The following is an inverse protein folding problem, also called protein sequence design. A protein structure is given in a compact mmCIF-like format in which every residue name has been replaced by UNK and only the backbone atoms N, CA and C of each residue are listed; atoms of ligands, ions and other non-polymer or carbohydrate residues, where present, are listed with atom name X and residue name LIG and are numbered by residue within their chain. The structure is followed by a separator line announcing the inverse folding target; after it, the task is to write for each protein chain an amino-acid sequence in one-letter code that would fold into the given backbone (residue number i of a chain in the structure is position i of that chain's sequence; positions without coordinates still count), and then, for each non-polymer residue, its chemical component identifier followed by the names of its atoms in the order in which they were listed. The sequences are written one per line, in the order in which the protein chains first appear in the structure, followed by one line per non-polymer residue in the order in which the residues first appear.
data_IF_832100793548
#
_entry.id   IF_832100793548
#
_cell.length_a   1.000
_cell.length_b   1.000
_cell.length_c   1.000
_cell.angle_alpha   90.00
_cell.angle_beta   90.00
_cell.angle_gamma   90.00
#
_symmetry.space_group_name_H-M   'P 1'
#
loop_
_entity.id
_entity.type
_entity.pdbx_description
1 polymer ?
#
# COMPACT_ATOMS: atom_id res chain seq x y z
N UNK A 1 7.67 -56.90 -31.70
CA UNK A 1 7.43 -55.28 -31.67
C UNK A 1 7.33 -55.11 -30.29
N UNK A 2 8.00 -55.70 -29.60
CA UNK A 2 7.78 -55.54 -27.70
C UNK A 2 8.60 -54.37 -27.21
N UNK A 3 9.85 -54.52 -27.80
CA UNK A 3 11.32 -53.61 -27.01
C UNK A 3 11.25 -51.98 -26.81
N UNK A 4 10.59 -51.60 -28.21
CA UNK A 4 10.25 -50.23 -28.84
C UNK A 4 9.19 -49.32 -28.14
N UNK A 5 8.01 -50.37 -27.45
CA UNK A 5 6.78 -50.14 -26.98
C UNK A 5 7.14 -49.58 -25.62
N UNK A 6 8.23 -50.41 -25.05
CA UNK A 6 8.08 -49.95 -23.12
C UNK A 6 9.35 -49.07 -23.46
N UNK A 7 9.65 -48.85 -24.10
CA UNK A 7 11.13 -47.46 -23.78
C UNK A 7 10.14 -46.02 -24.08
N UNK A 8 8.93 -46.11 -25.07
CA UNK A 8 8.28 -44.67 -25.21
C UNK A 8 7.08 -44.60 -24.02
N UNK A 9 6.93 -45.97 -23.13
CA UNK A 9 6.15 -45.31 -22.57
C UNK A 9 6.88 -45.31 -20.89
N UNK A 10 7.68 -45.88 -20.73
CA UNK A 10 9.09 -45.50 -19.72
C UNK A 10 9.37 -43.44 -20.07
N UNK A 11 9.86 -43.28 -21.11
CA UNK A 11 10.06 -41.86 -21.07
C UNK A 11 9.08 -40.94 -21.47
N UNK A 12 7.39 -41.29 -21.71
CA UNK A 12 5.64 -40.57 -21.50
C UNK A 12 6.21 -40.46 -20.01
N UNK A 13 6.34 -41.27 -19.13
CA UNK A 13 6.16 -41.42 -17.67
C UNK A 13 7.42 -40.29 -17.22
N UNK A 14 8.62 -40.36 -17.30
CA UNK A 14 9.73 -39.75 -17.10
C UNK A 14 9.41 -37.90 -17.46
N UNK A 15 8.94 -37.72 -18.42
CA UNK A 15 8.69 -36.79 -18.73
C UNK A 15 7.31 -36.31 -18.48
N UNK A 16 6.40 -36.61 -18.01
CA UNK A 16 5.23 -36.39 -16.96
C UNK A 16 5.58 -36.19 -15.63
N UNK A 17 6.33 -36.88 -14.95
CA UNK A 17 7.08 -37.02 -13.42
C UNK A 17 7.67 -36.09 -13.79
N UNK A 18 8.79 -35.68 -14.60
CA UNK A 18 9.35 -33.92 -14.43
C UNK A 18 8.70 -32.93 -14.61
N UNK A 19 7.77 -32.88 -15.90
CA UNK A 19 6.64 -31.58 -15.67
C UNK A 19 5.70 -31.42 -14.32
N UNK A 20 5.68 -32.66 -13.61
CA UNK A 20 4.80 -32.43 -12.55
C UNK A 20 5.86 -31.91 -10.95
N UNK A 21 7.10 -32.50 -10.97
CA UNK A 21 8.43 -32.12 -10.24
C UNK A 21 8.11 -30.23 -9.95
N UNK A 22 8.55 -29.96 -11.79
CA UNK A 22 8.67 -28.69 -11.77
C UNK A 22 7.55 -27.68 -11.89
N UNK A 23 6.34 -28.23 -11.99
CA UNK A 23 4.77 -27.77 -11.45
C UNK A 23 4.98 -28.04 -10.09
N UNK A 24 5.51 -28.53 -8.95
CA UNK A 24 5.74 -28.55 -8.08
C UNK A 24 6.54 -27.69 -7.07
N UNK A 25 7.35 -27.73 -8.03
CA UNK A 25 8.55 -26.58 -7.60
C UNK A 25 8.30 -25.20 -8.19
N UNK A 26 8.00 -25.09 -8.71
CA UNK A 26 7.17 -23.69 -9.51
C UNK A 26 5.62 -23.65 -8.69
N UNK A 27 4.79 -24.24 -7.86
CA UNK A 27 4.28 -24.33 -7.31
C UNK A 27 4.27 -23.94 -5.90
N UNK A 28 5.45 -24.32 -5.39
CA UNK A 28 5.90 -24.30 -4.07
C UNK A 28 6.98 -22.97 -3.73
N UNK A 29 7.80 -22.53 -4.86
CA UNK A 29 8.38 -21.30 -5.19
C UNK A 29 7.57 -20.08 -5.46
N UNK A 30 6.65 -19.96 -6.36
CA UNK A 30 5.06 -19.58 -5.64
C UNK A 30 4.63 -19.05 -4.70
N UNK A 31 4.52 -19.98 -3.97
CA UNK A 31 3.88 -20.76 -2.84
C UNK A 31 4.82 -19.87 -1.48
N UNK A 32 5.88 -19.52 -2.03
CA UNK A 32 7.01 -19.01 -1.25
C UNK A 32 7.11 -17.63 -1.58
N UNK A 33 6.92 -17.03 -3.02
CA UNK A 33 6.91 -15.69 -3.48
C UNK A 33 5.88 -14.96 -3.33
N UNK A 34 4.75 -15.54 -3.14
CA UNK A 34 3.39 -15.03 -3.29
C UNK A 34 2.60 -15.28 -2.24
N UNK A 35 3.03 -15.19 -0.88
CA UNK A 35 2.23 -15.29 0.44
C UNK A 35 1.35 -14.07 0.66
N UNK A 36 0.29 -13.22 0.55
CA UNK A 36 -0.24 -12.06 0.68
C UNK A 36 -0.35 -11.79 -0.83
N UNK A 37 0.48 -11.15 -1.94
CA UNK A 37 -0.62 -11.08 -3.32
C UNK A 37 -1.88 -10.71 -3.43
N UNK A 38 -2.62 -9.81 -2.62
CA UNK A 38 -3.89 -9.50 -2.90
C UNK A 38 -4.19 -9.20 -4.41
N UNK A 39 -4.13 -9.09 -5.53
CA UNK A 39 -4.30 -8.14 -6.70
C UNK A 39 -5.10 -6.89 -6.06
N UNK A 40 -4.37 -5.84 -5.91
CA UNK A 40 -4.42 -4.35 -5.42
C UNK A 40 -4.81 -3.52 -6.48
N UNK A 41 -5.38 -2.68 -6.45
CA UNK A 41 -6.44 -1.49 -7.27
C UNK A 41 -5.01 -0.51 -7.95
N UNK A 42 -3.17 -1.02 -6.88
CA UNK A 42 -2.20 0.34 -7.12
C UNK A 42 -1.91 0.49 -8.43
N UNK A 43 -1.77 -0.75 -8.97
CA UNK A 43 -0.64 -0.18 -10.34
C UNK A 43 -1.57 -0.17 -11.42
N UNK A 44 -3.12 -0.42 -11.33
CA UNK A 44 -3.90 0.35 -12.59
C UNK A 44 -3.85 1.73 -12.28
N UNK A 45 -4.10 2.04 -10.96
CA UNK A 45 -4.41 3.66 -10.58
C UNK A 45 -3.37 4.02 -10.46
N UNK A 46 -2.07 3.32 -10.30
CA UNK A 46 -1.03 4.08 -10.84
C UNK A 46 -1.06 4.60 -12.29
N UNK A 47 -0.92 3.36 -13.10
CA UNK A 47 -1.39 3.33 -14.42
C UNK A 47 -2.09 4.63 -15.28
N UNK A 48 -3.72 4.59 -15.09
CA UNK A 48 -4.30 5.18 -15.09
C UNK A 48 -3.75 6.92 -14.67
N UNK A 49 -3.41 7.22 -13.85
CA UNK A 49 -2.68 8.84 -13.37
C UNK A 49 -1.34 9.09 -14.47
N UNK A 50 -0.74 8.21 -14.25
CA UNK A 50 0.43 8.27 -15.30
C UNK A 50 -0.27 8.77 -17.26
N UNK A 51 -0.93 7.66 -17.21
CA UNK A 51 -1.67 7.51 -18.61
C UNK A 51 -2.52 9.45 -18.32
N UNK A 52 -3.13 9.97 -17.53
CA UNK A 52 -3.73 10.51 -17.42
C UNK A 52 -2.42 12.03 -17.73
N UNK A 53 -1.17 12.43 -16.94
CA UNK A 53 -0.73 13.55 -16.41
C UNK A 53 0.83 13.34 -17.11
N UNK A 54 1.55 12.43 -17.80
CA UNK A 54 2.31 12.32 -17.99
C UNK A 54 2.82 12.86 -19.32
N UNK A 55 3.58 14.16 -19.46
CA UNK A 55 3.81 14.64 -21.11
C UNK A 55 4.74 14.03 -21.89
N UNK A 56 4.79 14.43 -22.94
CA UNK A 56 5.77 13.69 -23.60
C UNK A 56 7.43 14.25 -23.17
N UNK A 57 7.87 15.51 -22.87
CA UNK A 57 8.48 15.69 -22.47
C UNK A 57 9.17 15.28 -20.75
N UNK A 58 8.37 14.72 -20.39
CA UNK A 58 8.73 14.13 -18.87
C UNK A 58 8.77 12.41 -18.91
N UNK A 59 9.63 12.40 -17.90
CA UNK A 59 10.83 11.43 -17.67
C UNK A 59 9.78 10.61 -16.45
N UNK A 60 9.45 9.08 -16.71
CA UNK A 60 8.94 7.90 -15.32
C UNK A 60 10.20 7.04 -14.82
N UNK A 61 9.97 7.31 -13.75
CA UNK A 61 11.05 6.42 -12.58
C UNK A 61 10.24 5.22 -11.54
N UNK A 62 10.24 4.12 -12.38
CA UNK A 62 10.19 2.80 -11.19
C UNK A 62 11.01 3.14 -9.86
N UNK A 63 10.81 3.07 -8.74
CA UNK A 63 11.48 2.73 -7.79
C UNK A 63 10.93 1.70 -6.54
N UNK A 64 11.73 0.73 -6.10
CA UNK A 64 12.40 0.13 -6.92
C UNK A 64 12.03 -0.95 -8.21
N UNK A 65 12.31 -1.36 -9.43
CA UNK A 65 12.09 -1.92 -10.35
C UNK A 65 11.97 -3.81 -10.21
N UNK A 66 11.80 -3.93 -8.79
CA UNK A 66 11.10 -5.24 -8.74
C UNK A 66 9.47 -6.04 -9.20
N UNK A 67 8.88 -5.09 -9.45
CA UNK A 67 7.56 -4.89 -9.85
C UNK A 67 7.42 -4.51 -11.24
N UNK A 68 8.45 -4.77 -11.68
CA UNK A 68 8.49 -4.27 -13.34
C UNK A 68 7.70 -4.88 -14.14
N UNK A 69 7.21 -6.06 -14.37
CA UNK A 69 6.61 -6.93 -15.15
C UNK A 69 5.13 -6.54 -14.77
N UNK A 70 4.81 -6.51 -13.72
CA UNK A 70 3.23 -5.91 -13.45
C UNK A 70 3.27 -4.26 -13.71
N UNK A 71 4.18 -3.95 -13.41
CA UNK A 71 3.97 -2.16 -14.08
C UNK A 71 3.93 -2.03 -15.44
N UNK A 72 4.79 -2.91 -16.26
CA UNK A 72 4.92 -2.52 -17.57
C UNK A 72 3.92 -3.39 -18.55
N UNK A 73 3.08 -4.40 -17.62
CA UNK A 73 1.67 -4.97 -17.99
C UNK A 73 0.39 -3.45 -18.21
N UNK A 74 0.46 -2.71 -17.05
CA UNK A 74 -0.57 -2.09 -17.14
C UNK A 74 -0.21 -0.55 -17.34
N UNK A 75 1.26 -0.04 -17.61
CA UNK A 75 1.38 1.02 -18.17
C UNK A 75 2.29 0.93 -19.28
N UNK A 76 2.10 1.10 -20.54
CA UNK A 76 2.47 1.32 -21.69
C UNK A 76 3.66 2.43 -22.28
N UNK A 77 3.40 3.40 -21.44
CA UNK A 77 4.31 4.60 -21.57
C UNK A 77 6.24 4.45 -21.59
N UNK A 78 7.06 5.23 -21.88
CA UNK A 78 8.25 5.27 -21.43
C UNK A 78 8.58 5.10 -19.89
N UNK A 79 9.63 4.30 -19.35
CA UNK A 79 9.94 4.11 -17.87
C UNK A 79 11.43 3.97 -17.89
N UNK A 80 11.88 4.22 -16.45
CA UNK A 80 13.18 3.26 -16.27
C UNK A 80 13.53 3.14 -14.88
N UNK A 81 14.10 1.85 -14.69
CA UNK A 81 14.03 1.23 -13.49
C UNK A 81 15.15 1.59 -12.19
N UNK A 82 14.80 1.73 -11.11
CA UNK A 82 15.93 1.89 -10.43
C UNK A 82 16.27 0.31 -9.84
N UNK A 83 17.68 -0.21 -10.47
CA UNK A 83 17.72 -1.58 -9.78
C UNK A 83 17.23 -2.16 -8.64
N UNK A 84 16.33 -3.22 -8.17
CA UNK A 84 16.21 -4.22 -7.03
C UNK A 84 17.66 -4.15 -6.24
N UNK A 85 18.70 -4.93 -6.99
CA UNK A 85 19.37 -5.57 -6.14
C UNK A 85 20.51 -4.26 -6.00
N UNK A 86 20.27 -3.09 -6.51
CA UNK A 86 21.69 -1.85 -6.46
C UNK A 86 21.28 -1.12 -5.10
N UNK A 87 22.38 -0.82 -4.17
CA UNK A 87 22.56 0.12 -3.22
C UNK A 87 21.91 1.45 -3.79
N UNK A 88 21.22 2.25 -3.17
CA UNK A 88 21.08 3.15 -3.21
C UNK A 88 22.04 4.30 -2.60
N UNK A 89 23.20 4.76 -2.88
CA UNK A 89 23.97 5.97 -2.25
C UNK A 89 23.59 7.02 -3.10
N UNK A 90 23.97 8.23 -2.43
CA UNK A 90 24.04 9.50 -2.94
C UNK A 90 24.65 9.92 -4.17
N UNK A 91 25.90 9.81 -4.47
CA UNK A 91 26.38 9.68 -5.93
C UNK A 91 25.88 8.63 -6.85
N UNK A 92 25.33 7.38 -6.39
CA UNK A 92 24.54 6.61 -7.29
C UNK A 92 23.15 7.06 -7.73
N UNK A 93 22.62 7.60 -6.90
CA UNK A 93 20.97 8.44 -7.35
C UNK A 93 21.41 9.52 -8.06
N UNK A 94 22.28 10.41 -7.46
CA UNK A 94 23.18 11.46 -8.50
C UNK A 94 23.46 11.04 -9.77
N UNK A 95 24.20 9.78 -10.34
CA UNK A 95 24.84 9.31 -11.79
C UNK A 95 23.53 9.17 -11.77
N UNK A 96 22.19 8.89 -11.58
CA UNK A 96 21.15 8.14 -12.36
C UNK A 96 20.21 9.03 -12.63
N UNK A 97 19.87 10.23 -11.85
CA UNK A 97 18.99 10.92 -12.17
C UNK A 97 19.27 11.76 -12.89
N UNK A 98 20.77 12.47 -13.19
CA UNK A 98 21.12 13.47 -13.62
C UNK A 98 20.87 13.76 -15.06
N UNK A 99 21.22 12.59 -15.81
CA UNK A 99 20.85 12.88 -17.19
C UNK A 99 19.59 12.59 -17.51
N UNK A 100 18.32 12.00 -16.80
CA UNK A 100 16.51 11.98 -16.39
C UNK A 100 16.20 13.58 -16.23
N UNK A 101 16.98 14.12 -15.40
CA UNK A 101 16.07 15.30 -15.28
C UNK A 101 16.79 16.10 -15.80
N UNK A 102 18.06 16.42 -16.65
CA UNK A 102 18.15 17.69 -17.35
C UNK A 102 17.60 17.23 -18.62
N UNK A 103 17.46 16.03 -19.17
CA UNK A 103 16.69 16.04 -20.59
C UNK A 103 14.99 16.02 -20.18
N UNK A 104 14.57 16.18 -19.35
CA UNK A 104 13.11 16.05 -19.40
C UNK A 104 12.79 17.86 -18.66
N UNK A 105 11.14 18.11 -18.45
CA UNK A 105 10.45 18.98 -18.38
C UNK A 105 10.12 18.86 -16.85
N UNK A 106 9.64 17.38 -16.41
CA UNK A 106 9.43 16.80 -15.42
C UNK A 106 9.46 15.25 -14.75
N UNK A 107 9.70 14.98 -13.83
CA UNK A 107 9.59 13.50 -13.43
C UNK A 107 8.69 13.02 -12.75
N UNK A 108 8.42 12.06 -12.95
CA UNK A 108 7.17 10.84 -12.10
C UNK A 108 7.68 9.79 -11.53
N UNK A 109 7.81 9.96 -10.53
CA UNK A 109 8.90 8.68 -9.29
C UNK A 109 7.30 7.87 -9.04
N UNK A 110 7.55 7.08 -9.13
CA UNK A 110 6.66 5.64 -8.42
C UNK A 110 7.43 4.67 -7.34
N UNK A 111 6.77 5.18 -6.11
CA UNK A 111 7.41 4.38 -5.60
C UNK A 111 6.39 3.01 -4.98
N UNK A 112 7.28 1.81 -5.07
CA UNK A 112 6.74 0.87 -4.72
C UNK A 112 7.27 0.17 -2.77
N UNK A 113 6.40 -0.18 -2.30
CA UNK A 113 7.10 -0.71 -0.53
C UNK A 113 8.16 -1.29 -0.92
N UNK A 114 8.85 -1.56 -1.32
CA UNK A 114 10.22 -2.36 -1.57
C UNK A 114 11.31 -1.06 -2.24
N UNK A 115 11.15 0.51 -2.26
CA UNK A 115 12.11 1.37 -2.95
C UNK A 115 12.85 1.67 -1.21
N UNK A 116 12.29 1.27 -0.34
CA UNK A 116 13.25 1.16 1.11
C UNK A 116 13.82 0.35 1.22
N UNK A 117 14.21 -0.80 0.58
CA UNK A 117 15.05 -2.51 0.78
C UNK A 117 16.80 -1.56 -0.04
N UNK A 118 16.69 -0.76 -0.91
CA UNK A 118 17.20 -0.49 -1.68
C UNK A 118 18.10 0.66 -1.23
N UNK A 119 16.85 1.81 -0.86
CA UNK A 119 17.04 3.19 -0.50
C UNK A 119 16.54 3.60 0.61
N UNK A 120 17.13 3.06 1.76
CA UNK A 120 15.91 3.25 3.33
C UNK A 120 16.77 4.41 3.55
N UNK A 121 17.54 5.03 2.95
CA UNK A 121 17.99 6.90 3.27
C UNK A 121 16.99 7.92 3.08
N UNK A 122 15.65 7.35 1.71
CA UNK A 122 14.98 7.87 0.49
C UNK A 122 16.05 8.74 -0.57
N UNK A 123 17.41 8.12 -0.58
CA UNK A 123 18.23 9.50 -1.20
C UNK A 123 17.17 10.33 -2.89
N UNK A 124 16.83 9.21 -3.30
CA UNK A 124 16.10 9.19 -4.62
C UNK A 124 15.05 10.58 -4.66
N UNK A 125 14.36 10.64 -3.75
CA UNK A 125 13.75 11.32 -3.38
C UNK A 125 14.23 12.57 -2.80
N UNK A 126 14.99 12.41 -1.75
CA UNK A 126 15.77 13.74 -1.09
C UNK A 126 16.55 14.63 -1.94
N UNK A 127 17.11 13.82 -3.59
CA UNK A 127 18.12 14.62 -4.27
C UNK A 127 16.78 15.61 -5.71
N UNK A 128 15.72 14.68 -5.58
CA UNK A 128 14.45 15.58 -6.52
C UNK A 128 14.04 16.39 -5.81
N UNK A 129 13.94 16.41 -4.47
CA UNK A 129 12.86 17.59 -3.80
C UNK A 129 14.01 18.75 -3.67
N UNK A 130 15.57 18.64 -3.60
CA UNK A 130 16.24 20.04 -3.88
C UNK A 130 16.45 20.54 -4.95
N UNK A 131 15.91 19.84 -6.17
CA UNK A 131 15.85 20.32 -7.70
C UNK A 131 14.51 20.99 -8.31
N UNK A 132 13.54 19.88 -7.77
CA UNK A 132 12.24 20.07 -8.57
C UNK A 132 11.75 22.10 -7.86
N UNK A 133 10.71 22.26 -8.77
CA UNK A 133 10.47 23.57 -8.38
C UNK A 133 9.16 23.27 -7.39
N UNK A 134 8.61 22.14 -7.34
CA UNK A 134 7.37 21.59 -6.31
C UNK A 134 7.31 20.05 -6.24
N UNK A 135 6.43 19.64 -5.50
CA UNK A 135 6.51 18.13 -5.22
C UNK A 135 4.74 18.22 -4.98
N UNK A 136 4.30 17.35 -6.16
CA UNK A 136 2.74 16.76 -5.83
C UNK A 136 3.10 14.91 -5.47
N UNK A 137 2.06 14.53 -4.93
CA UNK A 137 1.79 13.89 -4.75
C UNK A 137 0.72 12.74 -4.97
N UNK A 138 0.25 11.60 -4.91
CA UNK A 138 -0.81 10.80 -5.48
C UNK A 138 -0.78 9.40 -4.74
N UNK A 139 -1.30 8.70 -3.87
CA UNK A 139 -1.64 8.04 -3.14
C UNK A 139 -2.40 6.61 -3.61
N UNK A 140 -2.14 5.65 -3.78
CA UNK A 140 -2.57 4.48 -3.82
C UNK A 140 -2.14 3.28 -2.40
N UNK A 141 -3.11 2.11 -2.31
CA UNK A 141 -2.92 1.15 -1.30
C UNK A 141 -1.82 0.95 -1.31
N UNK A 142 -1.04 -0.09 -2.02
CA UNK A 142 0.52 -0.05 -2.45
C UNK A 142 1.65 0.67 -2.89
N UNK A 143 1.33 1.31 -3.50
CA UNK A 143 1.97 2.55 -4.37
C UNK A 143 2.00 4.21 -4.17
N UNK A 144 3.05 4.75 -4.48
CA UNK A 144 2.52 6.14 -4.18
C UNK A 144 3.31 6.87 -5.88
N UNK A 145 2.51 7.51 -6.19
CA UNK A 145 3.27 8.59 -7.15
C UNK A 145 3.95 9.91 -6.62
N UNK A 146 5.17 10.11 -6.84
CA UNK A 146 5.44 11.88 -6.85
C UNK A 146 5.33 12.20 -8.13
N UNK A 147 5.51 13.17 -8.48
CA UNK A 147 5.73 14.41 -9.90
C UNK A 147 6.80 15.96 -9.06
N UNK A 148 7.63 15.70 -9.96
CA UNK A 148 8.40 16.91 -9.53
C UNK A 148 8.74 17.47 -10.72
N UNK A 149 7.98 18.51 -11.29
CA UNK A 149 8.45 19.74 -12.54
C UNK A 149 9.61 20.07 -12.58
N UNK A 150 10.51 19.97 -12.94
CA UNK A 150 11.57 20.95 -13.64
C UNK A 150 11.48 22.38 -13.63
N UNK A 151 10.69 22.89 -14.86
CA UNK A 151 10.56 23.94 -15.26
C UNK A 151 9.24 24.44 -14.82
N UNK A 152 9.45 25.88 -15.11
CA UNK A 152 8.28 26.46 -14.21
C UNK A 152 6.82 26.05 -15.84
N UNK A 153 7.04 26.19 -16.85
CA UNK A 153 6.19 25.96 -17.30
C UNK A 153 5.52 24.44 -17.16
N UNK A 154 6.28 23.32 -16.99
CA UNK A 154 5.58 22.37 -16.62
C UNK A 154 4.69 22.42 -15.45
N UNK A 155 6.04 23.15 -14.25
CA UNK A 155 4.59 23.21 -12.62
C UNK A 155 3.17 24.15 -12.92
N UNK A 156 3.20 25.04 -13.99
CA UNK A 156 2.25 25.42 -14.21
C UNK A 156 0.91 24.65 -14.95
N UNK A 157 1.40 24.24 -15.45
CA UNK A 157 0.53 22.49 -16.17
C UNK A 157 0.39 21.37 -15.73
N UNK A 158 1.15 21.28 -14.30
CA UNK A 158 0.87 19.88 -13.45
C UNK A 158 -0.31 19.43 -13.00
N UNK A 159 -1.42 20.23 -13.27
CA UNK A 159 -3.11 19.69 -13.20
C UNK A 159 -3.31 19.58 -14.33
N UNK A 160 -3.01 20.08 -15.46
CA UNK A 160 -3.66 19.81 -16.55
C UNK A 160 -3.32 18.33 -17.27
N UNK A 161 -4.61 17.87 -17.68
CA UNK A 161 -4.36 16.55 -18.72
C UNK A 161 -3.31 16.76 -19.54
N UNK A 162 -2.51 15.60 -20.03
CA UNK A 162 -1.48 15.33 -21.07
C UNK A 162 -2.00 15.44 -22.39
N UNK A 163 -1.20 16.41 -23.13
CA UNK A 163 -1.75 16.62 -24.86
C UNK A 163 -2.04 15.25 -25.52
N UNK A 164 -3.09 15.32 -26.05
CA UNK A 164 -3.92 14.50 -26.51
C UNK A 164 -4.36 13.34 -25.82
N UNK A 165 -4.30 13.24 -24.75
CA UNK A 165 -5.40 12.23 -23.74
C UNK A 165 -6.86 12.46 -23.89
N UNK A 166 -7.80 11.60 -24.10
CA UNK A 166 -8.96 12.22 -24.39
C UNK A 166 -9.73 11.39 -23.40
N UNK A 167 -10.82 12.13 -22.26
CA UNK A 167 -10.97 11.92 -21.44
C UNK A 167 -12.29 10.92 -21.84
N UNK A 168 -12.72 9.96 -20.75
CA UNK A 168 -14.14 9.36 -21.29
C UNK A 168 -15.09 10.08 -21.36
N UNK A 169 -15.84 9.47 -22.21
CA UNK A 169 -17.33 10.16 -22.57
C UNK A 169 -18.34 8.50 -21.97
N UNK A 170 -18.41 8.45 -20.91
CA UNK A 170 -19.15 7.28 -20.43
C UNK A 170 -20.47 7.87 -19.52
N UNK A 171 -20.32 9.58 -19.67
CA UNK A 171 -21.11 9.80 -18.35
C UNK A 171 -22.21 11.15 -19.41
N UNK A 172 -21.44 11.76 -19.64
CA UNK A 172 -21.53 13.13 -20.27
C UNK A 172 -22.96 13.63 -20.60
N UNK A 173 -22.71 13.96 -18.90
CA UNK A 173 -23.95 14.78 -18.29
C UNK A 173 -23.21 16.21 -17.50
N UNK A 174 -25.04 17.10 -18.32
CA UNK A 174 -24.84 18.38 -17.44
C UNK A 174 -25.35 18.11 -15.91
N UNK A 175 -24.47 18.41 -15.17
CA UNK A 175 -25.13 18.54 -14.12
C UNK A 175 -24.94 19.34 -12.78
N UNK A 176 -24.69 20.60 -13.52
CA UNK A 176 -25.16 22.03 -13.16
C UNK A 176 -24.63 22.74 -14.30
N UNK A 177 -25.57 24.03 -14.66
CA UNK A 177 -25.75 24.70 -15.43
C UNK A 177 -23.93 25.38 -16.07
N UNK A 178 -24.05 24.75 -17.38
CA UNK A 178 -22.06 25.32 -17.75
C UNK A 178 -21.44 23.81 -17.21
N UNK A 179 -21.99 22.98 -16.28
CA UNK A 179 -20.86 22.32 -16.04
C UNK A 179 -21.42 20.98 -16.10
N UNK A 180 -20.43 20.27 -16.77
CA UNK A 180 -20.44 19.02 -17.56
C UNK A 180 -19.61 17.96 -17.29
N UNK A 181 -20.09 17.19 -16.28
CA UNK A 181 -19.20 15.40 -15.96
C UNK A 181 -19.07 14.51 -17.15
N UNK A 182 -17.78 14.75 -17.57
CA UNK A 182 -17.73 13.63 -19.05
C UNK A 182 -18.03 12.17 -18.50
N UNK A 183 -16.96 12.08 -17.73
CA UNK A 183 -16.75 10.62 -17.66
C UNK A 183 -16.38 10.09 -16.18
N UNK A 184 -16.46 8.46 -15.74
CA UNK A 184 -15.90 8.45 -14.58
C UNK A 184 -15.02 6.98 -14.98
N UNK A 185 -13.87 6.82 -14.39
CA UNK A 185 -13.02 5.67 -14.29
C UNK A 185 -12.52 5.42 -13.15
N UNK A 186 -12.86 4.12 -12.52
CA UNK A 186 -12.10 3.29 -11.95
C UNK A 186 -11.32 2.34 -12.10
N UNK A 187 -10.80 1.72 -11.85
CA UNK A 187 -9.11 0.31 -12.01
C UNK A 187 -10.13 -0.77 -12.06
N UNK A 188 -10.88 -1.46 -11.11
CA UNK A 188 -11.31 -2.17 -10.53
C UNK A 188 -13.29 -2.04 -10.74
N UNK A 189 -13.58 -3.56 -10.87
CA UNK A 189 -15.02 -3.27 -10.74
C UNK A 189 -15.92 -4.18 -9.50
N UNK A 190 -14.56 -4.90 -8.72
CA UNK A 190 -15.03 -5.93 -7.95
C UNK A 190 -13.96 -5.33 -6.86
N UNK A 191 -14.23 -5.10 -5.57
CA UNK A 191 -13.77 -4.68 -4.46
C UNK A 191 -14.04 -5.66 -3.41
N UNK A 192 -13.09 -5.87 -2.67
CA UNK A 192 -13.40 -6.09 -0.91
C UNK A 192 -13.15 -5.03 0.18
N UNK A 193 -14.16 -5.90 1.12
CA UNK A 193 -13.96 -4.49 2.57
C UNK A 193 -12.85 -4.66 2.81
N UNK A 194 -12.40 -3.21 3.12
CA UNK A 194 -11.19 -2.82 3.68
C UNK A 194 -10.05 -2.19 2.11
N UNK A 195 -10.83 -2.10 0.94
CA UNK A 195 -10.31 -1.53 -0.09
C UNK A 195 -10.16 -0.02 -0.31
N UNK A 196 -9.46 0.41 -0.83
CA UNK A 196 -9.84 1.84 -1.59
C UNK A 196 -10.22 1.76 -2.64
N UNK A 197 -11.46 2.55 -3.16
CA UNK A 197 -11.93 2.92 -4.63
C UNK A 197 -11.74 4.13 -4.68
N UNK A 198 -10.40 3.92 -5.91
CA UNK A 198 -9.72 5.49 -6.38
C UNK A 198 -10.84 5.35 -7.65
N UNK A 199 -11.52 6.54 -7.46
CA UNK A 199 -12.75 7.44 -8.89
C UNK A 199 -12.25 8.55 -9.21
N UNK A 200 -11.89 8.52 -10.62
CA UNK A 200 -11.57 9.31 -11.44
C UNK A 200 -12.87 10.01 -11.96
N UNK A 201 -13.04 11.52 -11.72
CA UNK A 201 -14.01 12.02 -12.10
C UNK A 201 -13.45 13.00 -13.38
N UNK A 202 -14.17 13.28 -14.40
CA UNK A 202 -13.72 13.80 -15.64
C UNK A 202 -14.76 14.93 -15.99
N UNK A 203 -14.30 16.46 -15.70
CA UNK A 203 -15.24 17.44 -15.98
C UNK A 203 -14.66 18.69 -16.92
N UNK A 204 -15.67 19.13 -17.32
CA UNK A 204 -15.69 20.26 -18.07
C UNK A 204 -16.91 21.50 -17.80
N UNK A 205 -16.32 22.30 -17.44
CA UNK A 205 -16.73 23.80 -17.62
C UNK A 205 -17.00 24.83 -19.04
N UNK A 206 -18.03 25.31 -19.21
CA UNK A 206 -17.83 26.53 -20.43
C UNK A 206 -17.70 27.97 -20.22
N UNK A 207 -17.94 28.12 -18.30
CA UNK A 207 -17.46 29.39 -17.88
C UNK A 207 -16.45 29.05 -16.92
N UNK A 208 -15.81 30.16 -16.24
CA UNK A 208 -15.06 30.06 -15.05
C UNK A 208 -15.77 30.53 -13.68
N UNK A 209 -15.92 29.29 -12.73
CA UNK A 209 -17.00 29.29 -11.44
C UNK A 209 -16.42 29.20 -10.54
N UNK A 210 -15.92 30.18 -9.35
CA UNK A 210 -15.50 29.73 -8.24
C UNK A 210 -15.70 27.86 -8.14
N UNK A 211 -14.95 27.59 -6.88
CA UNK A 211 -14.95 26.46 -6.17
C UNK A 211 -16.55 25.41 -6.17
N UNK A 212 -16.82 24.37 -6.86
CA UNK A 212 -18.39 24.42 -6.96
C UNK A 212 -18.44 23.13 -5.74
N UNK A 213 -19.30 22.86 -5.19
CA UNK A 213 -19.56 21.64 -3.90
C UNK A 213 -19.84 21.00 -5.25
N UNK A 214 -19.39 19.70 -4.70
CA UNK A 214 -19.59 18.30 -4.93
C UNK A 214 -19.72 17.40 -3.86
N UNK A 215 -20.81 16.21 -3.88
CA UNK A 215 -20.88 15.07 -3.03
C UNK A 215 -20.73 14.08 -3.79
N UNK A 216 -19.74 12.71 -3.34
CA UNK A 216 -19.65 11.67 -3.66
C UNK A 216 -19.84 10.61 -2.82
N UNK A 217 -21.54 10.43 -3.53
CA UNK A 217 -21.83 9.25 -2.24
C UNK A 217 -21.63 7.47 -2.49
N UNK A 218 -21.70 6.42 -2.26
CA UNK A 218 -21.61 4.86 -2.48
C UNK A 218 -22.90 4.68 -1.56
N UNK A 219 -23.73 3.86 -3.08
CA UNK A 219 -25.25 3.72 -2.35
C UNK A 219 -25.63 2.11 -3.21
N UNK A 220 -26.31 1.12 -1.91
CA UNK A 220 -26.93 0.68 -2.62
C UNK A 220 -28.32 0.39 -3.12
N UNK A 221 -29.48 -0.66 -3.37
CA UNK A 221 -30.55 -0.59 -3.50
C UNK A 221 -31.56 -0.75 -2.32
N UNK A 222 -30.74 -0.80 -1.16
CA UNK A 222 -31.66 -1.76 0.29
C UNK A 222 -31.04 -0.75 1.00
N UNK A 223 -30.27 1.17 1.12
CA UNK A 223 -30.21 2.03 1.68
C UNK A 223 -28.61 1.70 2.42
N UNK A 224 -28.00 0.76 1.86
CA UNK A 224 -26.67 0.20 2.60
C UNK A 224 -25.52 1.51 1.57
N UNK A 225 -24.48 2.10 2.46
CA UNK A 225 -23.93 2.63 1.65
C UNK A 225 -22.34 3.67 2.45
N UNK A 226 -22.15 4.51 1.73
CA UNK A 226 -21.19 5.48 2.66
C UNK A 226 -22.10 7.00 2.65
N UNK A 227 -21.67 7.12 3.92
CA UNK A 227 -22.47 9.16 3.45
C UNK A 227 -21.76 9.58 2.25
N UNK A 228 -22.16 10.55 1.98
CA UNK A 228 -21.91 11.31 0.82
C UNK A 228 -20.62 12.27 1.45
N UNK A 229 -19.47 11.97 0.93
CA UNK A 229 -18.12 13.13 1.14
C UNK A 229 -18.12 14.20 -0.14
N UNK A 230 -17.98 15.27 0.74
CA UNK A 230 -17.57 16.55 0.17
C UNK A 230 -16.29 16.31 -0.19
N UNK A 231 -16.52 17.03 -1.97
CA UNK A 231 -15.66 16.84 -2.52
C UNK A 231 -15.14 17.82 -3.89
N UNK A 232 -15.00 19.23 -3.24
CA UNK A 232 -15.36 20.22 -3.92
C UNK A 232 -14.32 20.32 -5.44
N UNK A 233 -15.37 20.78 -6.14
CA UNK A 233 -14.25 20.95 -7.48
C UNK A 233 -13.57 22.53 -7.94
N UNK A 234 -12.30 22.37 -7.69
CA UNK A 234 -11.67 23.84 -8.45
C UNK A 234 -12.26 24.11 -9.66
N UNK A 235 -12.00 25.02 -9.41
CA UNK A 235 -12.31 25.84 -10.47
C UNK A 235 -11.92 25.80 -11.91
N UNK A 236 -12.67 25.24 -12.50
CA UNK A 236 -11.86 24.24 -14.18
C UNK A 236 -11.89 25.82 -15.02
N UNK A 237 -10.91 25.85 -15.58
CA UNK A 237 -10.96 26.27 -16.87
C UNK A 237 -11.57 26.48 -17.90
N UNK A 238 -12.10 27.14 -18.50
CA UNK A 238 -13.04 27.23 -19.48
C UNK A 238 -12.81 26.47 -20.55
N UNK A 239 -13.71 25.28 -21.12
CA UNK A 239 -13.01 24.86 -22.01
C UNK A 239 -12.49 23.45 -22.11
N UNK A 240 -11.78 23.37 -20.69
CA UNK A 240 -10.21 22.61 -20.49
C UNK A 240 -10.66 21.38 -19.69
N UNK A 241 -11.03 20.09 -20.16
CA UNK A 241 -11.12 18.95 -19.25
C UNK A 241 -10.11 18.56 -18.42
N UNK A 242 -10.82 18.71 -17.17
CA UNK A 242 -9.83 18.30 -16.03
C UNK A 242 -10.29 17.13 -15.34
N UNK A 243 -9.15 16.16 -14.62
CA UNK A 243 -9.40 15.41 -13.47
C UNK A 243 -9.57 15.70 -12.32
N UNK A 244 -10.18 15.03 -11.63
CA UNK A 244 -10.54 15.11 -9.71
C UNK A 244 -10.43 13.32 -9.36
N UNK A 245 -9.57 13.22 -8.71
CA UNK A 245 -9.60 11.99 -7.70
C UNK A 245 -10.27 11.65 -6.71
N UNK A 246 -11.04 11.16 -6.56
CA UNK A 246 -12.02 10.83 -4.98
C UNK A 246 -11.21 9.75 -4.04
N UNK A 247 -11.03 9.38 -3.39
CA UNK A 247 -11.23 7.54 -2.63
C UNK A 247 -12.12 7.63 -1.88
N UNK A 248 -12.64 6.65 -1.93
CA UNK A 248 -14.01 6.06 -1.24
C UNK A 248 -13.29 4.79 -0.58
N UNK A 249 -13.04 5.04 0.48
CA UNK A 249 -12.56 3.59 1.70
C UNK A 249 -14.13 2.61 2.32
N UNK A 250 -14.19 1.98 1.33
CA UNK A 250 -14.56 0.78 1.45
C UNK A 250 -14.45 -0.06 2.54
N UNK A 251 -15.33 0.77 3.84
CA UNK A 251 -15.63 0.22 4.93
C UNK A 251 -15.76 -1.35 5.27
N UNK A 252 -14.97 -2.42 6.07
CA UNK A 252 -15.46 -3.58 6.17
C UNK A 252 -17.41 -3.84 6.80
N UNK A 253 -17.66 -2.74 7.32
CA UNK A 253 -19.10 -2.54 7.91
C UNK A 253 -19.90 -2.49 6.47
N UNK A 254 -19.30 -2.71 5.30
CA UNK A 254 -20.08 -2.87 4.33
C UNK A 254 -20.46 -3.99 4.14
N UNK A 255 -22.05 -4.83 3.70
CA UNK A 255 -22.42 -5.59 2.65
C UNK A 255 -21.55 -6.13 1.88
N UNK A 256 -21.39 -7.33 1.84
CA UNK A 256 -21.12 -7.73 0.13
C UNK A 256 -22.81 -7.12 -0.17
N UNK A 257 -22.22 -6.58 -1.82
CA UNK A 257 -23.33 -6.69 -2.72
C UNK A 257 -23.05 -5.61 -3.89
N UNK A 258 -23.81 -5.19 -4.26
CA UNK A 258 -23.91 -4.39 -5.54
C UNK A 258 -23.94 -2.94 -5.33
N UNK A 259 -22.64 -2.10 -5.43
CA UNK A 259 -23.07 -0.31 -5.01
C UNK A 259 -22.86 0.17 -6.10
N UNK A 260 -23.53 1.46 -6.29
CA UNK A 260 -23.23 2.53 -7.19
C UNK A 260 -22.95 3.76 -6.46
N UNK A 261 -22.00 4.38 -7.44
CA UNK A 261 -21.42 5.76 -7.08
C UNK A 261 -21.95 6.93 -7.56
N UNK A 262 -22.80 7.40 -6.58
CA UNK A 262 -23.62 8.95 -7.03
C UNK A 262 -22.76 10.20 -6.83
N UNK A 263 -22.93 10.67 -7.78
CA UNK A 263 -22.59 12.38 -7.93
C UNK A 263 -23.54 13.20 -7.67
N UNK A 264 -23.41 14.47 -6.98
CA UNK A 264 -24.18 15.42 -6.70
C UNK A 264 -23.90 16.48 -6.43
N UNK A 265 -24.24 17.84 -7.49
CA UNK A 265 -23.68 19.14 -7.60
C UNK A 265 -24.52 19.84 -7.43
N UNK A 266 -24.41 20.68 -6.22
CA UNK A 266 -25.31 21.57 -5.69
C UNK A 266 -26.20 21.10 -4.92
N UNK A 267 -27.19 21.78 -5.43
CA UNK A 267 -28.70 20.84 -5.16
C UNK A 267 -29.43 20.15 -6.16
N UNK A 268 -28.24 19.84 -6.98
CA UNK A 268 -29.04 18.12 -7.66
C UNK A 268 -29.44 16.91 -6.96
N UNK A 269 -30.15 15.84 -8.03
CA UNK A 269 -29.93 15.35 -7.52
C UNK A 269 -28.80 13.76 -8.04
N UNK A 270 -28.52 12.82 -7.22
CA UNK A 270 -27.48 12.03 -7.56
C UNK A 270 -27.38 11.30 -8.66
N UNK A 271 -26.75 11.45 -9.79
CA UNK A 271 -26.45 10.67 -11.00
C UNK A 271 -25.72 9.48 -10.57
N UNK A 272 -26.09 8.34 -10.72
CA UNK A 272 -24.73 7.08 -10.98
C UNK A 272 -24.19 7.30 -12.02
N UNK A 273 -22.76 7.03 -11.22
CA UNK A 273 -21.77 7.56 -12.73
C UNK A 273 -20.62 6.43 -12.75
N UNK A 274 -21.02 5.26 -11.85
CA UNK A 274 -20.22 4.50 -11.71
C UNK A 274 -21.01 3.08 -10.92
N UNK A 275 -20.80 1.86 -11.04
CA UNK A 275 -21.24 0.31 -10.79
C UNK A 275 -20.04 -0.33 -10.24
N UNK A 276 -19.89 -0.65 -8.53
CA UNK A 276 -18.76 -1.78 -8.30
C UNK A 276 -19.51 -3.00 -7.85
N UNK A 277 -19.44 -4.33 -7.66
CA UNK A 277 -19.57 -5.09 -6.88
C UNK A 277 -18.21 -5.12 -5.20
N UNK A 278 -19.03 -5.33 -4.55
CA UNK A 278 -18.00 -5.53 -2.75
C UNK A 278 -18.23 -6.91 -2.60
N UNK A 279 -17.58 -7.30 -2.51
CA UNK A 279 -16.74 -8.80 -1.61
C UNK A 279 -17.05 -8.03 -0.16
N UNK A 280 -18.01 -8.76 0.58
CA UNK A 280 -18.37 -8.13 1.95
C UNK A 280 -16.87 -9.23 2.83
N UNK A 281 -16.67 -8.34 3.79
CA UNK A 281 -15.60 -8.90 4.99
C UNK A 281 -16.36 -10.56 5.10
N UNK A 282 -15.20 -11.51 4.55
CA UNK A 282 -14.95 -12.60 5.15
C UNK A 282 -15.19 -12.54 6.92
N UNK A 283 -16.71 -12.98 7.35
CA UNK A 283 -16.88 -13.11 8.83
C UNK A 283 -15.82 -14.57 8.78
N UNK A 284 -14.79 -14.05 9.21
CA UNK A 284 -14.04 -15.28 10.00
C UNK A 284 -14.84 -15.48 10.88
N UNK A 285 -15.12 -17.21 10.32
CA UNK A 285 -16.91 -17.69 11.02
C UNK A 285 -16.21 -18.31 11.89
N UNK A 286 -15.37 -17.58 12.91
CA UNK A 286 -15.26 -18.00 14.41
C UNK A 286 -16.57 -16.93 15.24
N UNK A 287 -16.41 -17.79 16.32
CA UNK A 287 -17.48 -17.22 17.37
C UNK A 287 -16.69 -15.36 17.64
N UNK A 288 -17.91 -14.43 18.51
CA UNK A 288 -16.87 -13.24 19.16
C UNK A 288 -15.46 -13.67 19.78
N UNK A 289 -14.61 -13.62 19.37
CA UNK A 289 -13.04 -13.79 19.99
C UNK A 289 -13.46 -13.19 20.84
N UNK A 290 -13.77 -13.99 22.66
CA UNK A 290 -14.16 -13.06 23.95
C UNK A 290 -12.64 -12.91 23.92
N UNK A 291 -12.52 -11.72 24.42
CA UNK A 291 -10.97 -11.06 24.33
C UNK A 291 -10.19 -11.76 25.50
N UNK A 292 -8.90 -12.32 24.70
CA UNK A 292 -8.32 -13.23 25.37
C UNK A 292 -7.70 -12.51 26.86
N UNK A 293 -8.08 -13.00 28.05
CA UNK A 293 -7.33 -12.72 29.00
C UNK A 293 -5.80 -11.94 28.33
N UNK A 294 -5.32 -10.96 28.16
CA UNK A 294 -4.21 -10.43 28.19
C UNK A 294 -3.24 -10.40 29.38
N UNK A 295 -2.22 -11.19 29.10
CA UNK A 295 -1.38 -11.70 30.29
C UNK A 295 -0.47 -10.02 30.61
N UNK A 296 -0.20 -9.45 29.73
CA UNK A 296 0.63 -8.28 29.84
C UNK A 296 -0.56 -6.51 29.47
N UNK A 297 -1.58 -6.91 29.49
CA UNK A 297 -2.47 -5.51 29.21
C UNK A 297 -1.46 -4.02 29.47
N UNK A 298 -1.87 -3.35 28.39
CA UNK A 298 -1.38 -2.20 27.82
C UNK A 298 -2.80 -1.21 27.39
N UNK A 299 -2.85 0.38 27.67
CA UNK A 299 -3.35 1.64 26.69
C UNK A 299 -2.39 2.22 26.40
N UNK A 300 -1.91 2.14 25.47
CA UNK A 300 -1.02 2.73 24.54
C UNK A 300 -1.93 3.08 23.36
N UNK A 301 -1.96 4.02 22.48
CA UNK A 301 -2.37 4.69 21.89
C UNK A 301 -1.28 4.90 20.03
N UNK A 302 -1.70 4.29 18.67
CA UNK A 302 -0.17 4.56 18.20
C UNK A 302 -1.23 5.49 16.87
N UNK A 303 -0.49 6.69 16.17
CA UNK A 303 -0.95 7.20 15.38
C UNK A 303 -2.46 7.74 16.24
N UNK A 304 -3.13 8.36 15.26
CA UNK A 304 -4.76 9.02 15.59
C UNK A 304 -5.90 7.82 16.47
N UNK A 305 -5.80 6.26 15.79
CA UNK A 305 -7.10 6.21 16.17
C UNK A 305 -6.73 4.17 16.58
N UNK A 306 -5.85 4.09 16.49
CA UNK A 306 -4.91 2.31 16.99
C UNK A 306 -4.47 2.48 18.42
N UNK A 307 -4.73 1.58 18.91
CA UNK A 307 -4.82 1.40 20.52
C UNK A 307 -4.33 -0.13 20.51
N UNK A 308 -3.46 0.12 21.26
CA UNK A 308 -2.60 -1.48 21.74
C UNK A 308 -2.73 -2.06 22.81
N UNK A 309 -3.51 -2.87 23.26
CA UNK A 309 -4.35 -3.68 24.31
C UNK A 309 -2.85 -4.23 25.25
N UNK A 310 -2.23 -4.68 24.68
CA UNK A 310 -1.11 -5.48 25.20
C UNK A 310 -0.75 -6.67 24.70
N UNK A 311 -0.03 -7.38 25.08
CA UNK A 311 1.11 -8.46 24.52
C UNK A 311 1.05 -10.07 25.47
N UNK A 312 1.13 -11.23 25.22
CA UNK A 312 1.33 -12.44 25.18
C UNK A 312 2.34 -12.55 24.63
N UNK A 313 3.52 -13.40 25.37
CA UNK A 313 4.92 -13.88 25.39
C UNK A 313 4.61 -15.24 25.88
N UNK A 314 5.50 -16.38 25.06
CA UNK A 314 5.02 -17.64 25.65
C UNK A 314 6.23 -18.46 26.39
N UNK A 315 7.42 -17.81 25.73
CA UNK A 315 8.89 -17.64 26.44
C UNK A 315 9.70 -16.56 26.67
N UNK A 316 10.10 -16.37 27.58
CA UNK A 316 11.24 -15.15 27.84
C UNK A 316 12.18 -15.62 27.87
N UNK A 317 12.65 -17.08 26.99
CA UNK A 317 14.18 -17.67 27.21
C UNK A 317 14.47 -18.24 26.10
N UNK A 318 15.62 -18.10 25.12
CA UNK A 318 15.67 -18.84 23.40
C UNK A 318 16.67 -18.99 23.21
N UNK A 319 17.22 -19.95 22.30
CA UNK A 319 18.35 -20.11 22.10
C UNK A 319 18.71 -18.99 20.38
N UNK A 320 20.16 -18.94 20.36
CA UNK A 320 20.15 -18.36 18.97
C UNK A 320 19.86 -19.62 17.95
N UNK A 321 19.80 -18.90 16.85
CA UNK A 321 18.94 -19.85 15.96
C UNK A 321 17.05 -20.36 15.93
N UNK A 322 16.82 -19.95 17.53
CA UNK A 322 15.41 -19.98 17.93
C UNK A 322 14.35 -19.39 17.41
N UNK A 323 13.04 -19.19 18.16
CA UNK A 323 11.94 -18.53 17.91
C UNK A 323 11.34 -17.65 19.05
N UNK A 324 11.14 -16.45 19.40
CA UNK A 324 10.44 -16.09 20.09
C UNK A 324 8.78 -16.06 19.74
N UNK A 325 7.99 -16.41 20.38
CA UNK A 325 7.05 -16.43 20.23
C UNK A 325 6.03 -15.29 20.91
N UNK A 326 5.60 -14.14 19.98
CA UNK A 326 4.40 -13.00 20.87
C UNK A 326 2.98 -12.87 20.21
N UNK A 327 2.37 -12.72 20.90
CA UNK A 327 0.87 -12.41 20.38
C UNK A 327 0.95 -11.09 20.74
N UNK A 328 0.10 -9.71 19.85
CA UNK A 328 -0.17 -8.25 19.98
C UNK A 328 -1.70 -8.66 19.91
N UNK A 329 -1.81 -7.60 20.78
CA UNK A 329 -3.30 -7.48 20.73
C UNK A 329 -3.87 -5.68 20.31
N UNK A 330 -4.55 -5.67 19.16
CA UNK A 330 -4.84 -4.31 19.08
C UNK A 330 -6.42 -3.81 18.53
N UNK A 331 -6.61 -2.89 18.88
CA UNK A 331 -8.01 -2.09 18.58
C UNK A 331 -8.17 -1.20 17.57
N UNK A 332 -8.37 -0.68 16.63
CA UNK A 332 -9.17 0.48 16.24
C UNK A 332 -10.09 1.06 16.77
N UNK A 333 -10.32 2.74 17.11
CA UNK A 333 -11.26 3.13 17.56
C UNK A 333 -12.53 3.79 16.64
N UNK A 334 -11.51 3.91 15.13
CA UNK A 334 -12.18 4.23 14.41
C UNK A 334 -11.63 3.60 12.98
N UNK A 335 -12.31 3.92 11.58
CA UNK A 335 -11.80 3.12 10.57
C UNK A 335 -10.20 3.41 10.29
N UNK A 336 -9.37 3.10 9.83
CA UNK A 336 -7.92 3.13 9.68
C UNK A 336 -8.32 3.02 8.18
N UNK A 337 -7.32 4.09 7.33
CA UNK A 337 -7.17 4.07 5.58
C UNK A 337 -5.95 3.69 5.55
N UNK A 338 -5.01 3.87 6.18
CA UNK A 338 -3.49 3.55 5.50
C UNK A 338 -3.42 2.04 5.99
N UNK A 339 -2.71 1.33 4.98
CA UNK A 339 -2.28 -0.01 5.29
C UNK A 339 -1.49 -0.24 6.27
N UNK A 340 -0.80 -0.49 7.41
CA UNK A 340 0.39 -0.27 8.36
C UNK A 340 0.95 -1.57 8.07
N UNK A 341 2.16 -1.84 8.57
CA UNK A 341 2.99 -2.92 8.88
C UNK A 341 3.13 -2.94 10.30
N UNK A 342 3.03 -3.62 10.92
CA UNK A 342 3.84 -4.28 12.38
C UNK A 342 5.22 -4.94 12.38
N UNK A 343 6.26 -4.07 13.00
CA UNK A 343 7.48 -4.43 12.99
C UNK A 343 7.73 -4.84 14.17
N UNK A 344 8.44 -5.69 14.78
CA UNK A 344 8.58 -6.62 15.92
C UNK A 344 9.95 -7.18 16.05
N UNK A 345 11.16 -6.45 17.03
CA UNK A 345 12.27 -5.96 16.44
C UNK A 345 12.88 -6.78 17.55
N UNK A 346 14.01 -7.45 18.11
CA UNK A 346 14.82 -8.16 19.24
C UNK A 346 16.26 -7.17 19.23
N UNK A 347 16.38 -6.62 20.29
CA UNK A 347 17.59 -5.94 19.82
C UNK A 347 18.39 -6.04 21.09
N UNK A 348 19.60 -6.38 20.88
CA UNK A 348 20.60 -7.02 21.49
C UNK A 348 21.84 -5.87 22.38
N UNK A 349 22.46 -5.61 23.09
CA UNK A 349 23.62 -4.96 23.87
C UNK A 349 24.67 -4.27 23.10
N UNK A 350 25.13 -5.74 21.94
CA UNK A 350 26.03 -5.69 21.28
C UNK A 350 25.18 -5.49 19.59
N UNK A 351 26.41 -4.91 19.23
CA UNK A 351 26.53 -4.22 17.87
C UNK A 351 26.44 -5.81 16.47
N UNK A 352 25.23 -5.66 16.31
CA UNK A 352 25.22 -7.01 14.86
C UNK A 352 25.86 -6.74 13.73
N UNK A 353 27.13 -7.06 13.32
CA UNK A 353 27.96 -6.49 11.88
C UNK A 353 27.26 -6.98 10.83
N UNK A 354 26.18 -7.78 10.69
CA UNK A 354 25.15 -8.70 9.73
C UNK A 354 23.89 -7.58 9.10
N UNK A 355 23.53 -6.58 10.53
CA UNK A 355 22.24 -5.62 10.12
C UNK A 355 23.23 -4.47 10.46
N UNK A 356 24.26 -4.13 10.84
CA UNK A 356 25.28 -2.99 10.71
C UNK A 356 24.25 -2.00 12.28
N UNK A 357 23.89 -2.74 13.33
CA UNK A 357 22.33 -2.11 14.18
C UNK A 357 22.39 -3.09 15.37
N UNK A 358 21.99 -2.91 16.76
CA UNK A 358 21.58 -3.85 17.56
C UNK A 358 20.49 -4.66 16.78
N UNK A 359 20.10 -4.58 16.22
CA UNK A 359 19.08 -5.72 15.75
C UNK A 359 19.17 -7.34 15.51
N UNK A 360 18.53 -8.14 16.20
CA UNK A 360 19.09 -9.60 16.19
C UNK A 360 18.29 -10.47 15.92
N UNK A 361 17.48 -9.68 15.15
CA UNK A 361 15.88 -10.28 15.22
C UNK A 361 14.71 -9.90 15.03
N UNK A 362 14.15 -10.15 13.83
CA UNK A 362 12.93 -9.11 13.14
C UNK A 362 11.75 -10.23 12.70
N UNK A 363 10.53 -10.06 12.81
CA UNK A 363 9.77 -9.96 11.96
C UNK A 363 8.53 -8.88 11.11
N UNK A 364 8.29 -8.42 10.43
CA UNK A 364 7.74 -7.39 10.05
C UNK A 364 6.53 -7.63 9.07
N UNK A 365 5.05 -7.76 9.65
CA UNK A 365 4.03 -8.17 8.36
C UNK A 365 2.61 -7.03 8.80
N UNK A 366 2.34 -7.27 7.83
CA UNK A 366 0.58 -7.19 8.22
C UNK A 366 -0.17 -7.87 9.28
N UNK A 367 -0.93 -6.97 10.00
CA UNK A 367 -1.56 -8.03 11.00
C UNK A 367 -2.27 -9.03 11.03
N UNK A 368 -2.11 -10.14 11.79
CA UNK A 368 -2.34 -11.38 11.79
C UNK A 368 -1.99 -12.36 10.44
N UNK A 369 -0.58 -11.89 10.35
CA UNK A 369 -0.13 -12.89 8.89
C UNK A 369 -0.27 -12.31 7.93
N UNK A 370 -0.45 -11.32 7.73
CA UNK A 370 -0.71 -10.53 6.34
C UNK A 370 -2.64 -10.91 6.42
N UNK A 371 -3.63 -11.33 7.01
CA UNK A 371 -5.00 -11.49 7.04
C UNK A 371 -5.62 -10.31 7.71
N UNK A 372 -5.11 -9.99 8.35
CA UNK A 372 -6.15 -8.09 9.01
C UNK A 372 -5.52 -7.62 9.01
N UNK A 373 -5.25 -6.77 7.73
CA UNK A 373 -4.46 -5.54 7.17
C UNK A 373 -5.31 -4.37 7.62
N UNK A 374 -4.79 -3.14 8.45
CA UNK A 374 -5.43 -2.61 9.51
C UNK A 374 -6.55 -1.64 8.83
N UNK A 375 -6.18 -1.00 7.15
CA UNK A 375 -7.99 -0.77 6.56
C UNK A 375 -8.67 -2.11 6.86
N UNK A 376 -9.09 -3.39 7.11
CA UNK A 376 -10.00 -4.27 7.28
C UNK A 376 -10.70 -4.38 9.09
N UNK A 377 -9.74 -3.26 9.52
CA UNK A 377 -10.49 -3.48 11.06
C UNK A 377 -11.40 -3.04 11.00
N UNK A 378 -12.80 -3.58 12.34
CA UNK A 378 -13.74 -2.96 12.80
C UNK A 378 -13.76 -2.59 13.74
N UNK A 379 -13.89 -0.80 13.71
CA UNK A 379 -13.85 -0.12 15.19
C UNK A 379 -14.46 -0.91 16.36
N UNK A 380 -13.65 -1.00 17.54
CA UNK A 380 -13.88 -1.70 18.38
C UNK A 380 -13.66 -3.36 18.24
N UNK A 381 -13.63 -3.69 17.30
CA UNK A 381 -13.60 -4.97 17.64
C UNK A 381 -11.34 -5.39 17.68
N UNK A 382 -11.33 -6.60 18.55
CA UNK A 382 -9.88 -6.39 18.91
C UNK A 382 -9.13 -7.87 17.97
N UNK A 383 -7.49 -7.32 17.60
CA UNK A 383 -7.40 -8.33 16.74
C UNK A 383 -6.44 -8.96 17.50
N UNK A 384 -6.47 -10.23 17.01
CA UNK A 384 -4.97 -11.17 17.97
C UNK A 384 -3.83 -10.95 16.60
N UNK A 385 -3.08 -10.62 17.00
CA UNK A 385 -1.71 -10.70 15.96
C UNK A 385 -0.70 -11.59 16.24
N UNK A 386 -0.09 -12.73 15.99
CA UNK A 386 0.60 -13.39 16.31
C UNK A 386 1.85 -13.55 15.29
N UNK A 387 3.02 -13.42 15.91
CA UNK A 387 4.74 -13.09 15.33
C UNK A 387 5.55 -14.61 15.68
N UNK A 388 5.74 -14.75 14.77
CA UNK A 388 7.11 -15.82 15.19
C UNK A 388 8.59 -14.91 14.67
N UNK A 389 8.93 -14.43 15.69
CA UNK A 389 10.16 -13.55 15.84
C UNK A 389 11.39 -14.60 15.79
N UNK A 390 12.53 -14.69 14.71
CA UNK A 390 13.64 -15.10 14.71
C UNK A 390 14.88 -14.70 15.08
N UNK A 391 15.42 -15.44 16.06
CA UNK A 391 16.97 -15.13 16.65
C UNK A 391 17.66 -15.50 15.73
N UNK A 392 18.71 -14.66 15.73
CA UNK A 392 19.98 -14.39 14.60
C UNK A 392 21.14 -15.78 15.18
N UNK A 393 21.49 -16.75 14.20
CA UNK A 393 21.92 -18.13 14.73
C UNK A 393 23.65 -17.53 15.65
N UNK A 394 24.10 -16.86 15.47
CA UNK A 394 24.92 -16.02 16.27
C UNK A 394 24.84 -14.76 16.91
N UNK A 395 23.46 -15.01 17.62
CA UNK A 395 23.15 -13.86 18.73
C UNK A 395 24.04 -14.14 19.76
N UNK A 396 25.06 -13.44 20.67
CA UNK A 396 25.37 -13.60 21.60
C UNK A 396 24.44 -14.08 22.63
N UNK A 397 24.95 -14.73 23.94
CA UNK A 397 24.21 -15.03 24.70
C UNK A 397 23.97 -13.75 25.36
N UNK A 398 22.80 -13.47 26.30
CA UNK A 398 22.23 -12.22 27.07
C UNK A 398 21.30 -11.89 27.27
N UNK A 399 20.71 -10.48 27.74
CA UNK A 399 19.45 -10.10 27.45
C UNK A 399 19.49 -8.69 26.20
N UNK A 400 18.12 -8.54 26.30
CA UNK A 400 17.62 -8.23 24.78
C UNK A 400 16.61 -7.96 25.03
N UNK A 401 15.68 -6.77 24.13
CA UNK A 401 14.50 -5.95 24.62
C UNK A 401 14.21 -6.30 23.19
N UNK A 402 12.49 -6.82 23.29
CA UNK A 402 11.54 -6.91 22.28
C UNK A 402 10.72 -5.40 21.85
N UNK A 403 11.15 -4.53 20.61
CA UNK A 403 10.54 -3.51 20.07
C UNK A 403 9.52 -3.79 19.30
N UNK A 404 8.44 -3.46 19.58
CA UNK A 404 7.36 -3.48 18.14
C UNK A 404 6.80 -1.59 18.31
N UNK A 405 6.36 -1.94 16.76
CA UNK A 405 5.45 -0.47 16.72
C UNK A 405 4.45 -0.62 15.10
N UNK A 406 3.97 0.35 14.72
CA UNK A 406 3.18 0.51 13.02
C UNK A 406 4.46 0.98 12.37
N UNK A 407 4.31 1.22 11.03
CA UNK A 407 4.93 2.12 10.08
C UNK A 407 3.99 1.52 9.01
N UNK A 408 4.21 3.05 7.89
CA UNK A 408 3.87 3.03 6.33
C UNK A 408 4.96 2.05 5.89
N UNK A 409 4.60 1.47 5.05
CA UNK A 409 5.58 0.48 4.21
C UNK A 409 6.03 1.48 2.90
N UNK A 410 5.26 2.07 2.47
CA UNK A 410 6.04 3.48 1.51
C UNK A 410 6.92 4.17 1.72
N UNK A 411 6.64 4.85 3.22
CA UNK A 411 7.52 5.95 3.36
C UNK A 411 8.07 5.55 4.57
N UNK A 412 8.23 4.31 5.33
CA UNK A 412 9.07 3.98 6.32
C UNK A 412 8.89 4.83 7.48
N UNK A 413 7.78 5.74 7.62
CA UNK A 413 7.46 6.69 8.64
C UNK A 413 6.54 5.76 9.87
N UNK A 414 7.14 5.58 10.78
CA UNK A 414 6.96 4.96 12.29
C UNK A 414 5.26 6.23 13.48
N UNK A 415 4.15 5.22 13.27
CA UNK A 415 3.23 5.95 13.62
C UNK A 415 3.68 6.46 15.52
N UNK A 416 3.42 8.10 15.44
CA UNK A 416 3.49 8.43 17.09
C UNK A 416 2.92 7.31 18.01
N UNK A 417 3.53 7.24 19.21
CA UNK A 417 2.76 6.45 20.50
C UNK A 417 2.41 7.45 21.50
N UNK A 418 1.55 7.43 22.10
CA UNK A 418 0.61 8.03 23.14
C UNK A 418 0.15 7.32 24.06
N UNK A 419 0.87 7.98 25.49
CA UNK A 419 0.19 7.40 26.68
C UNK A 419 -1.59 7.34 26.63
N UNK A 420 -1.89 6.76 27.85
CA UNK A 420 -3.45 6.70 28.29
C UNK A 420 -3.74 8.36 28.66
N UNK A 421 -2.62 9.62 28.85
CA UNK A 421 -3.23 10.84 29.08
C UNK A 421 -3.24 11.82 27.73
N UNK A 422 -2.68 11.11 26.74
CA UNK A 422 -2.48 11.65 25.30
C UNK A 422 -0.82 12.29 25.31
N UNK A 423 0.16 12.32 26.18
CA UNK A 423 1.61 12.24 26.09
C UNK A 423 1.83 11.32 24.81
N UNK A 424 2.99 12.06 24.09
CA UNK A 424 3.69 11.53 23.19
C UNK A 424 4.86 10.74 24.14
N UNK A 425 5.28 9.43 23.73
CA UNK A 425 6.42 8.73 24.76
C UNK A 425 7.14 8.03 23.43
N UNK A 426 6.93 8.16 22.06
CA UNK A 426 7.91 7.53 21.34
C UNK A 426 7.08 7.44 19.68
N UNK A 427 8.28 6.26 18.97
CA UNK A 427 7.44 6.14 17.75
C UNK A 427 7.18 4.66 17.78
N UNK A 428 7.86 4.03 18.90
CA UNK A 428 7.59 2.03 19.39
C UNK A 428 7.58 1.97 20.78
N UNK A 429 7.14 1.14 21.48
CA UNK A 429 6.92 0.49 22.28
C UNK A 429 8.24 -0.82 22.30
N UNK A 430 8.53 -0.48 23.95
CA UNK A 430 9.52 -1.71 24.22
C UNK A 430 8.59 -2.64 25.56
N UNK A 431 7.64 -3.68 24.84
CA UNK A 431 7.49 -4.70 25.43
C UNK A 431 7.97 -5.49 26.79
N UNK A 432 9.01 -6.27 26.60
CA UNK A 432 9.51 -7.00 27.44
C UNK A 432 11.12 -7.14 27.55
N UNK A 433 11.97 -7.72 28.22
CA UNK A 433 13.34 -8.16 28.53
C UNK A 433 13.37 -9.32 28.39
N UNK A 434 13.74 -10.59 27.12
CA UNK A 434 14.49 -11.80 27.26
C UNK A 434 15.42 -12.53 27.31
N UNK A 435 15.95 -13.00 27.40
CA UNK A 435 17.26 -13.90 27.46
C UNK A 435 17.55 -15.10 26.57
N UNK A 436 19.10 -14.54 25.98
CA UNK A 436 19.54 -15.15 24.81
C UNK A 436 20.22 -16.68 25.23
N UNK A 437 20.07 -18.00 25.62
CA UNK A 437 20.97 -19.01 26.09
C UNK A 437 22.18 -18.65 25.10
N UNK A 438 22.85 -19.69 25.91
CA UNK A 438 24.39 -20.19 25.14
C UNK A 438 23.56 -21.43 24.55
N UNK A 439 24.65 -20.85 22.74
CA UNK A 439 24.87 -22.03 22.16
C UNK A 439 25.00 -23.75 22.14
N UNK A 440 24.47 -24.34 21.96
CA UNK A 440 25.16 -25.85 22.01
C UNK A 440 26.50 -25.89 21.46
N UNK A 441 27.24 -26.37 22.27
CA UNK A 441 28.69 -27.23 22.27
C UNK A 441 28.75 -28.00 20.91
#
# INVERSE_FOLDING_TARGET
GGLVALGRRHRRLSGLLLVAVLLVQVRWGLLSYYPGRRPTDSFRSVAATLRAYVHPDDVVVLHNDRDWPIFSFYYRGGWRGIPNGQPVTSDWAAAFLTPLWEGAEGLWLVLTPYALENDPQGRVRAWLRERALAERAYRFDDAQIYFYPRTPERLRSAEELAPGFAPPRNVDAEVAPGVRLLGAEAALRRYRAGDSLHLFLYWQASVSRPTIPVQVALADGRGNGLPPLEQPLSSPPPGIPIRQEVTLPLSPALPGGTYRVLVTVGQGGGLPVYTIALQGAEEGGGEPVAVPTIAHPSDLRLGEVIRFLGYDLEEGRVRPGGTLKLTLYWQAEAPVTTRYKVFTHLLGSRFNPATGNPLWGQHDSEPAENRRPTTTWLPGTPIVDPHAIPVAPDAPPGRYQIEIGLYDPLTGERLPVYDAGGEPVGDHIILAEVEVLPGIP
#
